data_IF_134921168616
#
_entry.id   IF_134921168616
#
_cell.length_a   1.000
_cell.length_b   1.000
_cell.length_c   1.000
_cell.angle_alpha   90.00
_cell.angle_beta   90.00
_cell.angle_gamma   90.00
#
_symmetry.space_group_name_H-M   'P 1'
#
loop_
_entity.id
_entity.type
_entity.pdbx_description
1 polymer ?
#
# COMPACT_ATOMS: atom_id res chain seq x y z
N UNK A 1 -7.66 -27.25 1.18
CA UNK A 1 -7.54 -26.38 2.36
C UNK A 1 -6.59 -27.58 2.86
N UNK A 2 -5.58 -26.75 3.52
CA UNK A 2 -4.47 -26.93 4.22
C UNK A 2 -4.51 -26.85 5.12
N UNK A 3 -5.40 -27.72 5.80
CA UNK A 3 -5.41 -27.60 7.42
C UNK A 3 -4.81 -27.51 8.30
N UNK A 4 -2.96 -28.30 7.76
CA UNK A 4 -2.02 -28.68 8.60
C UNK A 4 -1.31 -26.84 8.60
N UNK A 5 -1.50 -26.03 8.11
CA UNK A 5 -1.24 -24.51 8.17
C UNK A 5 -2.31 -23.40 8.90
N UNK A 6 -3.17 -24.18 9.58
CA UNK A 6 -4.04 -23.50 9.93
C UNK A 6 -5.08 -22.60 9.44
N UNK A 7 -5.16 -23.04 7.92
CA UNK A 7 -6.11 -22.31 7.11
C UNK A 7 -7.40 -22.63 7.58
N UNK A 8 -8.28 -21.73 7.60
CA UNK A 8 -9.46 -22.52 7.88
C UNK A 8 -10.68 -22.00 6.86
N UNK A 9 -10.31 -21.83 5.64
CA UNK A 9 -10.85 -21.08 4.52
C UNK A 9 -9.89 -20.82 3.23
N UNK A 10 -10.18 -19.89 2.16
CA UNK A 10 -9.61 -19.73 1.53
C UNK A 10 -8.60 -18.39 1.69
N UNK A 11 -7.25 -18.89 1.33
CA UNK A 11 -6.22 -17.83 1.25
C UNK A 11 -6.67 -16.37 0.90
N UNK A 12 -6.36 -15.54 1.68
CA UNK A 12 -6.75 -14.04 1.04
C UNK A 12 -4.72 -14.03 1.33
N UNK A 13 -4.83 -13.08 -0.09
CA UNK A 13 -3.62 -12.39 -0.53
C UNK A 13 -3.26 -10.61 -0.38
N UNK A 14 -3.18 -10.03 0.41
CA UNK A 14 -2.25 -8.49 0.43
C UNK A 14 -1.36 -8.58 0.70
N UNK A 15 -0.89 -7.46 -0.71
CA UNK A 15 0.37 -6.37 -0.49
C UNK A 15 0.17 -5.58 0.56
N UNK A 16 1.58 -4.92 1.63
CA UNK A 16 1.31 -3.95 1.71
C UNK A 16 2.63 -2.98 1.40
N UNK A 17 3.02 -1.88 0.85
CA UNK A 17 4.00 -1.06 0.58
C UNK A 17 4.32 -0.39 1.68
N UNK A 18 4.97 0.17 2.35
CA UNK A 18 5.52 1.04 3.03
C UNK A 18 6.44 2.25 2.43
N UNK A 19 6.10 3.49 2.43
CA UNK A 19 6.91 4.33 2.33
C UNK A 19 7.46 5.43 3.56
N UNK A 20 8.53 5.98 3.38
CA UNK A 20 8.60 7.45 4.08
C UNK A 20 8.21 8.36 2.89
N UNK A 21 7.60 9.55 3.17
CA UNK A 21 7.36 10.68 2.05
C UNK A 21 8.79 11.27 1.73
N UNK A 22 9.04 11.40 0.92
CA UNK A 22 10.42 11.51 0.43
C UNK A 22 10.38 12.67 -0.33
N UNK A 23 10.91 13.93 -0.75
CA UNK A 23 10.74 15.21 -1.60
C UNK A 23 9.06 15.48 -1.29
N UNK A 24 8.56 14.66 -2.31
CA UNK A 24 6.83 15.64 -2.36
C UNK A 24 6.35 14.36 -2.28
N UNK A 25 4.78 14.65 -2.10
CA UNK A 25 3.69 13.70 -1.91
C UNK A 25 3.78 13.06 -3.87
N UNK A 26 3.78 13.70 -4.53
CA UNK A 26 3.65 13.35 -6.19
C UNK A 26 4.61 11.84 -6.09
N UNK A 27 5.73 12.16 -6.12
CA UNK A 27 7.03 11.64 -6.15
C UNK A 27 7.49 10.11 -5.66
N UNK A 28 6.84 10.62 -4.16
CA UNK A 28 6.70 9.03 -3.31
C UNK A 28 5.59 8.34 -3.63
N UNK A 29 4.27 8.42 -3.66
CA UNK A 29 3.19 7.96 -4.87
C UNK A 29 3.60 7.41 -6.48
N UNK A 30 4.37 8.02 -6.89
CA UNK A 30 4.63 7.17 -8.39
C UNK A 30 5.63 5.88 -8.34
N UNK A 31 6.75 6.41 -7.38
CA UNK A 31 7.34 5.01 -7.00
C UNK A 31 6.65 4.25 -6.21
N UNK A 32 6.13 4.46 -5.32
CA UNK A 32 5.21 3.43 -4.59
C UNK A 32 3.95 2.52 -5.34
N UNK A 33 3.49 3.30 -6.01
CA UNK A 33 2.46 2.81 -6.95
C UNK A 33 3.08 1.61 -7.74
N UNK A 34 4.45 2.15 -8.76
CA UNK A 34 4.86 1.03 -9.90
C UNK A 34 5.14 -0.43 -8.86
N UNK A 35 5.88 -0.02 -7.50
CA UNK A 35 6.42 -0.85 -6.72
C UNK A 35 5.33 -2.09 -6.47
N UNK A 36 4.39 -0.99 -5.71
CA UNK A 36 3.16 -2.21 -4.98
C UNK A 36 2.43 -2.82 -6.35
N UNK A 37 2.10 -2.47 -7.01
CA UNK A 37 1.61 -3.05 -8.75
C UNK A 37 2.41 -3.96 -8.71
N UNK A 38 3.82 -3.93 -8.92
CA UNK A 38 4.63 -4.76 -9.35
C UNK A 38 4.95 -6.24 -8.24
N UNK A 39 5.29 -5.93 -7.39
CA UNK A 39 5.18 -6.69 -6.15
C UNK A 39 3.70 -7.68 -5.79
N UNK A 40 2.56 -7.42 -6.12
CA UNK A 40 0.96 -7.77 -6.58
C UNK A 40 1.09 -8.53 -6.93
N UNK A 41 1.52 -8.45 -8.76
CA UNK A 41 1.37 -9.35 -9.72
C UNK A 41 2.57 -10.62 -9.26
N UNK A 42 3.76 -10.30 -8.67
CA UNK A 42 4.47 -11.43 -7.99
C UNK A 42 3.60 -12.69 -7.21
N UNK A 43 3.15 -11.55 -6.15
CA UNK A 43 2.53 -12.09 -4.79
C UNK A 43 1.03 -12.94 -5.67
N UNK A 44 0.80 -13.04 -6.50
CA UNK A 44 -1.11 -13.53 -6.51
C UNK A 44 -1.83 -12.67 -6.03
N UNK A 45 -1.67 -11.51 -5.26
CA UNK A 45 -2.51 -10.96 -4.33
C UNK A 45 -3.68 -10.06 -5.49
N UNK A 46 -4.55 -10.53 -4.46
CA UNK A 46 -5.87 -9.14 -4.83
C UNK A 46 -5.77 -7.96 -4.78
N UNK A 47 -5.19 -7.79 -3.55
CA UNK A 47 -5.21 -6.25 -2.77
C UNK A 47 -3.89 -6.02 -2.72
N UNK A 48 -4.30 -4.69 -2.36
CA UNK A 48 -2.45 -3.87 -2.38
C UNK A 48 -2.82 -2.97 -2.03
N UNK A 49 -1.87 -2.04 -1.18
CA UNK A 49 -2.34 -0.88 -0.10
C UNK A 49 -0.74 -0.29 -0.28
N UNK A 50 -0.69 0.99 -0.65
CA UNK A 50 0.22 1.87 -0.09
C UNK A 50 0.64 2.61 1.11
N UNK A 51 1.30 2.45 2.09
CA UNK A 51 1.25 3.56 3.44
C UNK A 51 2.30 4.25 3.34
N UNK A 52 2.30 5.24 3.37
CA UNK A 52 3.00 6.56 3.80
C UNK A 52 3.07 7.91 4.42
N UNK A 53 4.45 7.43 5.46
CA UNK A 53 4.64 8.20 6.36
C UNK A 53 5.25 9.64 6.69
N UNK A 54 4.64 10.48 6.85
CA UNK A 54 5.01 11.80 6.44
C UNK A 54 5.60 12.36 8.16
N UNK A 55 7.09 12.05 7.83
CA UNK A 55 8.11 12.42 9.12
C UNK A 55 8.30 13.62 9.98
N UNK A 56 7.27 15.04 8.89
CA UNK A 56 7.81 16.13 8.85
C UNK A 56 7.56 16.82 10.43
N UNK A 57 8.12 17.08 10.78
CA UNK A 57 8.32 17.86 12.29
C UNK A 57 7.45 18.86 12.90
N UNK A 58 6.41 18.74 13.75
CA UNK A 58 5.66 19.84 13.82
C UNK A 58 4.19 19.89 13.21
N UNK A 59 3.91 19.23 11.92
CA UNK A 59 2.88 18.45 11.28
C UNK A 59 1.81 17.50 12.44
N UNK A 60 0.57 18.11 12.56
CA UNK A 60 -0.35 17.24 13.11
C UNK A 60 -0.58 16.12 12.96
N UNK A 61 -1.23 15.01 13.78
CA UNK A 61 -1.55 13.65 12.93
C UNK A 61 -2.59 13.42 11.94
N UNK A 62 -3.79 14.44 11.74
CA UNK A 62 -4.83 15.41 11.17
C UNK A 62 -4.35 15.51 9.96
N UNK A 63 -3.27 16.16 9.56
CA UNK A 63 -2.86 16.81 8.35
C UNK A 63 -2.07 15.66 8.07
N UNK A 64 -1.42 14.35 8.53
CA UNK A 64 -1.00 13.51 7.64
C UNK A 64 -1.95 12.38 7.22
N UNK A 65 -2.97 12.39 7.99
CA UNK A 65 -3.94 10.93 7.82
C UNK A 65 -4.70 11.50 6.65
N UNK A 66 -4.91 10.32 5.46
CA UNK A 66 -5.53 10.95 4.48
C UNK A 66 -5.69 9.14 3.98
N UNK A 67 -6.84 8.79 3.05
CA UNK A 67 -7.09 7.39 2.63
C UNK A 67 -7.49 8.21 0.89
N UNK A 68 -7.20 7.25 0.20
CA UNK A 68 -7.69 7.75 -1.31
C UNK A 68 -7.21 6.59 -2.42
N UNK A 69 -7.83 6.01 -3.29
CA UNK A 69 -7.10 5.53 -4.04
C UNK A 69 -6.90 5.85 -5.43
N UNK A 70 -5.74 5.11 -6.13
CA UNK A 70 -5.08 5.18 -7.23
C UNK A 70 -5.05 4.17 -7.80
N UNK A 71 -5.12 4.27 -9.03
CA UNK A 71 -5.15 3.55 -10.53
C UNK A 71 -3.62 3.40 -11.38
N UNK A 72 -3.15 2.28 -11.33
CA UNK A 72 -1.91 2.34 -11.72
C UNK A 72 -1.87 1.30 -12.74
N UNK A 73 -1.84 1.19 -14.18
CA UNK A 73 -2.36 0.38 -15.17
C UNK A 73 -3.86 -0.49 -14.89
N UNK A 74 -3.61 -1.78 -15.12
CA UNK A 74 -5.22 -2.29 -14.22
C UNK A 74 -5.49 -2.56 -12.73
N UNK A 75 -4.19 -1.91 -12.51
CA UNK A 75 -4.82 -2.22 -10.62
C UNK A 75 -5.48 -1.01 -10.04
N UNK A 76 -6.38 -1.32 -9.12
CA UNK A 76 -6.67 -0.36 -7.99
C UNK A 76 -5.98 -0.70 -6.46
N UNK A 77 -5.25 0.66 -6.26
CA UNK A 77 -4.60 0.47 -4.95
C UNK A 77 -5.03 1.33 -3.98
N UNK A 78 -4.97 0.86 -2.99
CA UNK A 78 -5.51 1.83 -1.57
C UNK A 78 -4.43 2.51 -1.00
N UNK A 79 -4.02 3.72 -1.32
CA UNK A 79 -3.02 5.08 -0.49
C UNK A 79 -3.56 5.26 1.07
N UNK A 80 -2.58 5.60 1.98
CA UNK A 80 -2.81 5.54 3.48
C UNK A 80 -1.85 7.04 3.99
N UNK A 81 -2.24 7.85 4.18
CA UNK A 81 -1.37 8.33 4.42
C UNK A 81 -1.27 8.94 6.38
N UNK A 82 -0.26 8.66 6.93
CA UNK A 82 0.28 8.54 8.68
C UNK A 82 1.29 9.06 8.57
#
# INVERSE_FOLDING_TARGET
MDENRGFHGPVQRAVIELKILYKSLEATLEDGLTQTADYRDRAGAEESYLVIFDRTPGKSWEEKVFVREERHGGHRIGVWGM
#
